data_IF_559966106347
#
_entry.id   IF_559966106347
#
_cell.length_a   1.000
_cell.length_b   1.000
_cell.length_c   1.000
_cell.angle_alpha   90.00
_cell.angle_beta   90.00
_cell.angle_gamma   90.00
#
_symmetry.space_group_name_H-M   'P 1'
#
loop_
_entity.id
_entity.type
_entity.pdbx_description
1 polymer ?
#
# COMPACT_ATOMS: atom_id res chain seq x y z
N UNK A 1 -25.32 -22.33 12.58
CA UNK A 1 -24.77 -21.04 12.29
C UNK A 1 -24.80 -20.88 10.89
N UNK A 2 -25.35 -20.47 10.13
CA UNK A 2 -25.45 -20.11 8.81
C UNK A 2 -23.60 -19.85 8.30
N UNK A 3 -22.69 -20.93 7.67
CA UNK A 3 -21.61 -20.26 6.78
C UNK A 3 -21.48 -18.88 6.29
N UNK A 4 -21.32 -18.00 6.49
CA UNK A 4 -20.78 -16.98 5.76
C UNK A 4 -20.54 -17.18 4.82
N UNK A 5 -20.09 -17.29 3.40
CA UNK A 5 -19.85 -17.04 2.06
C UNK A 5 -18.56 -16.00 2.16
N UNK A 6 -17.42 -16.13 1.83
CA UNK A 6 -16.37 -15.02 1.14
C UNK A 6 -17.12 -14.17 0.13
N UNK A 7 -16.72 -12.54 0.25
CA UNK A 7 -17.93 -11.84 -0.45
C UNK A 7 -16.48 -11.43 -1.20
N UNK A 8 -16.71 -10.99 -2.57
CA UNK A 8 -15.74 -10.57 -3.20
C UNK A 8 -15.76 -8.85 -3.03
N UNK A 9 -15.11 -7.92 -2.96
CA UNK A 9 -15.07 -6.34 -2.82
C UNK A 9 -14.72 -5.77 -4.29
N UNK A 10 -15.83 -5.27 -4.89
CA UNK A 10 -15.43 -4.46 -6.16
C UNK A 10 -14.94 -3.51 -6.09
N UNK A 11 -14.09 -3.44 -6.82
CA UNK A 11 -12.65 -2.47 -7.23
C UNK A 11 -13.66 -0.73 -7.56
N UNK A 12 -13.20 0.38 -7.16
CA UNK A 12 -12.92 1.19 -7.05
C UNK A 12 -11.97 2.32 -8.02
N UNK A 13 -11.92 2.49 -8.82
CA UNK A 13 -11.21 2.92 -9.84
C UNK A 13 -11.37 4.78 -9.99
N UNK A 14 -9.85 5.39 -9.49
CA UNK A 14 -9.57 6.80 -9.48
C UNK A 14 -8.36 6.87 -10.50
N UNK A 15 -8.54 7.79 -11.40
CA UNK A 15 -7.75 8.12 -12.77
C UNK A 15 -7.30 9.83 -11.90
N UNK A 16 -5.70 9.55 -11.81
CA UNK A 16 -4.98 10.10 -11.47
C UNK A 16 -3.71 10.92 -12.13
N UNK A 17 -3.48 12.29 -12.11
CA UNK A 17 -2.48 12.83 -13.16
C UNK A 17 -0.98 12.13 -12.78
N UNK A 18 -0.93 11.71 -11.86
CA UNK A 18 0.28 10.77 -11.95
C UNK A 18 0.29 9.13 -12.31
N UNK A 19 -0.85 8.82 -12.62
CA UNK A 19 -1.30 7.31 -12.74
C UNK A 19 -1.01 6.68 -14.13
N UNK A 20 -1.26 5.63 -14.25
CA UNK A 20 -0.58 4.80 -14.93
C UNK A 20 -1.35 4.33 -16.34
N UNK A 21 -1.45 3.68 -17.77
CA UNK A 21 -2.29 3.33 -17.84
C UNK A 21 -2.12 1.73 -17.82
N UNK A 22 -0.82 1.30 -17.11
CA UNK A 22 -0.08 -0.03 -17.80
C UNK A 22 -1.01 -0.95 -16.21
N UNK A 23 -1.57 -1.18 -16.07
CA UNK A 23 -2.73 -1.55 -14.38
C UNK A 23 -2.42 -3.31 -14.98
N UNK A 24 -1.99 -3.71 -16.10
CA UNK A 24 -1.98 -5.55 -16.14
C UNK A 24 -0.81 -5.84 -15.30
N UNK A 25 -1.16 -7.38 -14.76
CA UNK A 25 -1.97 -8.27 -15.03
C UNK A 25 -3.33 -7.99 -14.12
N UNK A 26 -3.00 -6.94 -13.01
CA UNK A 26 -4.30 -6.96 -11.75
C UNK A 26 -5.64 -6.92 -12.59
N UNK A 27 -5.73 -5.60 -13.79
CA UNK A 27 -6.88 -4.82 -13.67
C UNK A 27 -6.57 -5.00 -15.75
N UNK A 28 -7.88 -5.12 -16.19
CA UNK A 28 -7.83 -5.02 -17.56
C UNK A 28 -7.75 -3.42 -18.39
N UNK A 29 -6.67 -3.31 -19.30
CA UNK A 29 -6.65 -2.30 -19.85
C UNK A 29 -7.83 -1.22 -20.03
N UNK A 30 -7.76 -0.08 -19.60
CA UNK A 30 -8.69 0.90 -19.64
C UNK A 30 -8.61 2.16 -20.77
N UNK A 31 -7.76 1.75 -22.03
CA UNK A 31 -7.03 2.56 -22.32
C UNK A 31 -5.72 3.05 -22.45
N UNK A 32 -6.56 4.80 -22.78
CA UNK A 32 -5.28 5.65 -22.73
C UNK A 32 -5.16 6.15 -21.00
N UNK A 33 -6.64 6.02 -19.71
CA UNK A 33 -6.78 5.98 -18.96
C UNK A 33 -5.39 5.83 -17.76
N UNK A 34 -5.21 7.31 -17.13
CA UNK A 34 -3.92 7.15 -16.21
C UNK A 34 -4.66 7.18 -15.04
N UNK A 35 -4.90 5.71 -15.02
CA UNK A 35 -5.33 4.75 -13.73
C UNK A 35 -4.18 5.01 -12.44
N UNK A 36 -4.55 5.91 -11.40
CA UNK A 36 -3.81 5.98 -10.39
C UNK A 36 -4.08 4.93 -9.12
N UNK A 37 -4.91 4.62 -8.71
CA UNK A 37 -5.49 4.28 -7.44
C UNK A 37 -7.04 3.10 -8.04
N UNK A 38 -6.89 1.77 -7.05
CA UNK A 38 -8.10 1.16 -7.58
C UNK A 38 -8.32 0.83 -5.87
N UNK A 39 -9.30 0.81 -5.44
CA UNK A 39 -9.51 1.31 -4.23
C UNK A 39 -10.65 -0.47 -3.85
N UNK A 40 -10.61 -0.77 -2.38
CA UNK A 40 -11.48 -2.15 -1.94
C UNK A 40 -11.51 -1.72 -0.64
N UNK A 41 -12.40 -0.66 -0.06
CA UNK A 41 -13.09 -0.33 1.29
C UNK A 41 -13.04 -1.63 1.91
N UNK A 42 -12.35 -1.39 2.52
CA UNK A 42 -12.14 -3.51 3.61
C UNK A 42 -13.12 -2.83 5.42
N UNK A 43 -13.75 -2.61 5.23
CA UNK A 43 -13.91 -2.45 7.00
C UNK A 43 -13.28 -0.92 7.75
N UNK A 44 -12.38 -1.40 8.66
CA UNK A 44 -11.51 -0.57 9.48
C UNK A 44 -10.18 -0.68 8.42
N UNK A 45 -9.94 -1.23 7.17
CA UNK A 45 -8.75 -0.97 6.32
C UNK A 45 -8.85 -0.44 4.96
N UNK A 46 -8.18 -0.08 4.25
CA UNK A 46 -8.64 0.45 2.68
C UNK A 46 -7.67 -0.41 2.09
N UNK A 47 -7.92 -1.54 1.23
CA UNK A 47 -6.73 -1.78 0.54
C UNK A 47 -6.80 -0.97 -1.25
N UNK A 48 -5.26 -1.11 -1.36
CA UNK A 48 -5.55 -0.29 -2.67
C UNK A 48 -4.63 -1.38 -3.52
N UNK A 49 -4.52 -0.89 -4.66
CA UNK A 49 -3.66 -1.19 -6.10
C UNK A 49 -3.38 0.24 -6.91
N UNK A 50 -1.67 0.83 -6.47
CA UNK A 50 -1.49 1.92 -7.02
C UNK A 50 -0.18 1.46 -8.16
N UNK A 51 -0.65 2.54 -9.38
CA UNK A 51 -0.26 2.51 -10.17
C UNK A 51 0.42 3.52 -11.18
N UNK A 52 1.54 3.72 -11.06
CA UNK A 52 2.64 5.73 -11.02
C UNK A 52 3.71 5.58 -12.49
N UNK A 53 3.02 6.53 -12.97
CA UNK A 53 3.66 6.71 -14.07
C UNK A 53 4.77 8.46 -13.75
N UNK A 54 4.15 8.93 -12.96
CA UNK A 54 4.77 10.16 -12.54
C UNK A 54 5.26 9.83 -11.12
N UNK A 55 5.86 10.66 -10.26
CA UNK A 55 6.25 10.69 -8.96
C UNK A 55 4.91 11.73 -7.95
N UNK A 56 4.26 10.69 -6.97
CA UNK A 56 3.33 11.47 -6.29
C UNK A 56 3.90 12.38 -5.51
N UNK A 57 3.05 13.24 -5.06
CA UNK A 57 3.38 14.47 -3.94
C UNK A 57 4.46 13.75 -2.95
N UNK A 58 4.82 14.79 -2.45
CA UNK A 58 5.88 14.73 -1.04
C UNK A 58 4.46 14.61 0.12
N UNK A 59 4.24 14.11 1.08
CA UNK A 59 2.99 14.01 1.28
C UNK A 59 3.26 13.03 2.88
N UNK A 60 2.31 13.59 3.78
CA UNK A 60 2.23 12.69 5.48
C UNK A 60 0.93 12.67 5.44
N UNK A 61 1.02 11.25 6.67
CA UNK A 61 -0.51 11.31 7.14
C UNK A 61 -0.41 11.28 8.93
N UNK A 62 -1.74 11.51 9.30
CA UNK A 62 -1.75 12.05 10.80
C UNK A 62 -1.82 10.66 11.28
N UNK A 63 -1.57 10.64 13.17
CA UNK A 63 -2.17 9.82 13.81
C UNK A 63 -3.94 9.76 14.28
N UNK A 64 -4.05 8.53 14.60
CA UNK A 64 -5.47 8.66 15.30
C UNK A 64 -5.61 10.36 15.70
N UNK A 65 -5.44 10.30 16.69
CA UNK A 65 -5.17 11.31 17.64
C UNK A 65 -5.12 12.78 17.21
N UNK A 66 -4.36 13.22 16.62
CA UNK A 66 -4.43 14.12 15.14
C UNK A 66 -5.66 14.33 14.48
N UNK A 67 -5.59 12.99 13.83
CA UNK A 67 -6.92 13.53 13.02
C UNK A 67 -8.60 13.20 13.79
N UNK A 68 -8.62 12.87 14.62
CA UNK A 68 -9.95 13.10 15.37
C UNK A 68 -9.86 14.71 15.97
N UNK A 69 -8.66 15.70 16.33
CA UNK A 69 -8.88 16.99 16.31
C UNK A 69 -9.31 17.66 15.57
N UNK A 70 -8.50 17.02 13.73
CA UNK A 70 -9.18 17.77 12.72
C UNK A 70 -10.49 17.33 12.26
N UNK A 71 -10.72 16.78 12.78
CA UNK A 71 -12.26 16.38 12.12
C UNK A 71 -12.66 15.01 11.21
N UNK A 72 -11.56 14.62 11.56
CA UNK A 72 -11.05 13.40 10.51
C UNK A 72 -10.98 12.18 11.60
N UNK A 73 -12.18 10.84 11.16
CA UNK A 73 -12.32 9.45 12.03
C UNK A 73 -10.87 8.74 12.49
N UNK A 74 -10.27 8.46 11.83
CA UNK A 74 -8.86 7.95 11.87
C UNK A 74 -7.95 8.71 11.06
N UNK A 75 -6.53 8.32 11.66
CA UNK A 75 -4.95 8.33 11.28
C UNK A 75 -5.17 7.36 9.76
N UNK A 76 -4.08 7.53 9.23
CA UNK A 76 -3.30 6.73 8.29
C UNK A 76 -2.05 6.10 8.54
N UNK A 77 -1.96 5.20 9.14
CA UNK A 77 -0.92 3.95 9.37
C UNK A 77 -0.98 3.10 7.58
N UNK A 78 0.33 2.65 6.89
CA UNK A 78 -0.07 2.21 6.26
C UNK A 78 1.21 0.98 5.83
N UNK A 79 1.14 -0.16 4.51
CA UNK A 79 2.09 -0.47 4.10
C UNK A 79 1.93 -0.88 2.79
N UNK A 80 3.62 -0.92 2.28
CA UNK A 80 3.40 -0.75 0.45
C UNK A 80 3.92 -2.19 0.26
N UNK A 81 3.24 -2.97 -0.76
CA UNK A 81 4.18 -4.39 -1.22
C UNK A 81 4.19 -3.94 -2.69
N UNK A 82 5.81 -3.82 -3.08
CA UNK A 82 5.79 -3.86 -4.12
C UNK A 82 5.75 -5.18 -5.22
N UNK A 83 4.75 -4.56 -6.27
CA UNK A 83 4.21 -5.51 -7.52
C UNK A 83 5.15 -5.84 -8.39
N UNK A 84 5.28 -4.14 -8.79
CA UNK A 84 6.24 -3.94 -10.37
C UNK A 84 7.01 -2.68 -9.76
N UNK A 85 8.28 -2.75 -10.30
CA UNK A 85 8.87 -1.57 -9.89
C UNK A 85 9.99 -1.65 -11.76
N UNK A 86 10.00 -0.30 -12.46
CA UNK A 86 10.92 -0.30 -13.61
C UNK A 86 12.02 -0.14 -12.97
N UNK A 87 12.90 -0.37 -14.22
CA UNK A 87 14.81 -0.16 -13.71
C UNK A 87 14.93 1.26 -13.22
N UNK A 88 15.37 1.77 -11.43
CA UNK A 88 15.57 2.98 -11.17
C UNK A 88 14.55 3.56 -10.03
N UNK A 89 13.07 2.99 -10.24
CA UNK A 89 12.04 3.02 -9.87
C UNK A 89 12.12 3.05 -8.24
N UNK A 90 11.84 4.34 -7.41
CA UNK A 90 12.14 4.57 -5.77
C UNK A 90 10.71 5.17 -5.50
N UNK A 91 11.06 4.85 -4.03
CA UNK A 91 9.96 5.41 -3.43
C UNK A 91 11.16 6.20 -2.27
N UNK A 92 9.83 7.63 -1.23
CA UNK A 92 11.18 7.96 -0.51
C UNK A 92 10.19 7.81 0.95
N UNK A 93 11.01 7.37 1.95
CA UNK A 93 10.28 7.29 3.06
C UNK A 93 11.73 7.62 4.01
N UNK A 94 10.65 8.86 5.12
CA UNK A 94 11.73 9.35 5.82
C UNK A 94 12.58 10.61 5.14
N UNK A 95 13.21 10.71 6.35
CA UNK A 95 14.71 11.27 6.34
C UNK A 95 16.00 10.80 6.14
N UNK A 96 16.99 11.25 5.28
CA UNK A 96 18.42 10.68 5.61
C UNK A 96 18.95 10.86 6.68
N UNK A 97 18.33 11.67 7.27
CA UNK A 97 18.94 12.23 8.47
C UNK A 97 18.08 13.29 9.19
N UNK A 98 18.02 13.26 10.36
CA UNK A 98 17.11 14.15 11.35
C UNK A 98 16.96 15.13 10.76
N UNK A 99 15.93 15.86 10.52
CA UNK A 99 15.44 17.59 10.08
C UNK A 99 14.85 18.47 11.18
N UNK A 100 15.73 19.45 11.32
CA UNK A 100 15.48 20.04 12.38
C UNK A 100 14.11 20.63 11.72
N UNK A 101 12.92 20.36 13.34
CA UNK A 101 11.66 21.38 12.53
C UNK A 101 11.71 22.94 11.90
N UNK A 102 12.45 23.56 12.16
CA UNK A 102 12.66 24.98 11.66
C UNK A 102 13.19 25.09 10.11
N UNK A 103 13.93 23.67 9.83
CA UNK A 103 14.42 23.51 8.52
C UNK A 103 13.15 23.49 7.51
N UNK A 104 12.11 22.19 7.98
CA UNK A 104 11.41 21.52 7.55
C UNK A 104 10.15 22.36 6.68
N UNK A 105 9.75 23.46 7.14
CA UNK A 105 8.71 24.22 6.73
C UNK A 105 9.53 25.03 5.56
N UNK A 106 10.97 25.82 5.51
CA UNK A 106 11.65 25.99 4.79
C UNK A 106 11.82 25.38 3.33
N UNK A 107 12.25 23.95 3.81
CA UNK A 107 12.65 22.93 2.85
C UNK A 107 11.59 22.42 1.95
N UNK A 108 10.58 22.68 2.33
CA UNK A 108 8.94 22.57 2.13
C UNK A 108 8.74 23.55 1.09
N UNK A 109 9.22 24.83 1.17
CA UNK A 109 8.55 25.98 0.44
C UNK A 109 9.07 25.83 -0.74
N UNK A 110 10.93 25.80 -0.56
CA UNK A 110 11.97 26.26 -1.13
C UNK A 110 12.21 24.83 -2.55
N UNK A 111 11.62 23.82 -1.94
CA UNK A 111 11.25 22.44 -2.75
C UNK A 111 12.41 21.68 -2.42
N UNK A 112 13.66 22.26 -1.21
CA UNK A 112 14.69 21.43 -1.34
C UNK A 112 14.73 20.15 -0.31
N UNK A 113 12.93 20.13 0.03
CA UNK A 113 12.81 19.03 0.83
C UNK A 113 13.19 17.75 0.67
N UNK A 114 13.04 17.75 -0.87
CA UNK A 114 13.23 16.18 -2.16
C UNK A 114 14.94 15.96 -1.64
N UNK A 115 15.71 16.95 -1.63
CA UNK A 115 17.00 16.30 -1.10
C UNK A 115 17.52 16.27 0.14
N UNK A 116 16.67 16.00 1.02
CA UNK A 116 16.25 15.43 2.38
C UNK A 116 16.37 14.42 2.86
N UNK A 117 14.95 14.14 1.88
CA UNK A 117 14.40 12.75 1.85
C UNK A 117 14.92 11.31 1.54
N UNK A 118 14.97 10.13 2.49
CA UNK A 118 15.67 9.04 1.70
C UNK A 118 14.51 7.90 1.25
N UNK A 119 15.37 8.62 -0.46
CA UNK A 119 15.00 8.01 -1.64
C UNK A 119 16.04 6.76 -1.37
N UNK A 120 14.58 5.48 -1.68
CA UNK A 120 14.89 4.01 -2.21
C UNK A 120 14.57 3.23 -3.21
N UNK A 121 15.77 2.35 -3.52
CA UNK A 121 15.40 1.79 -5.03
C UNK A 121 14.66 0.60 -4.43
N UNK A 122 13.36 0.06 -5.17
CA UNK A 122 12.63 -0.50 -5.03
C UNK A 122 12.69 -1.64 -5.93
N UNK A 123 12.40 -2.81 -5.40
CA UNK A 123 11.94 -4.52 -6.66
C UNK A 123 10.83 -4.93 -6.08
N UNK A 124 10.63 -5.93 -6.99
CA UNK A 124 9.15 -6.40 -6.73
C UNK A 124 9.27 -7.32 -5.59
N UNK A 125 8.03 -7.32 -4.82
CA UNK A 125 8.12 -8.26 -3.63
C UNK A 125 9.23 -7.48 -2.16
N UNK A 126 9.72 -6.51 -2.06
CA UNK A 126 9.92 -5.29 -1.34
C UNK A 126 8.63 -4.91 -0.29
N UNK A 127 8.81 -5.06 0.69
CA UNK A 127 8.04 -4.14 1.73
C UNK A 127 8.10 -3.33 2.76
N UNK A 128 7.31 -2.05 3.20
CA UNK A 128 7.66 -1.04 3.44
C UNK A 128 6.41 -0.74 4.84
N UNK A 129 6.85 -0.82 5.72
CA UNK A 129 5.47 -0.09 7.11
C UNK A 129 5.59 1.51 7.09
N UNK A 130 5.07 2.14 6.78
CA UNK A 130 4.96 3.48 6.82
C UNK A 130 3.88 3.89 7.90
N UNK A 131 4.31 4.03 9.02
CA UNK A 131 3.79 4.78 10.28
C UNK A 131 3.24 6.13 9.89
N UNK A 132 1.63 6.23 10.23
CA UNK A 132 1.24 7.53 10.72
C UNK A 132 2.48 8.68 11.08
N UNK A 133 3.10 9.77 10.43
CA UNK A 133 3.91 11.08 10.95
C UNK A 133 5.16 10.44 9.69
N UNK A 134 5.39 9.73 8.80
CA UNK A 134 6.19 9.31 8.11
C UNK A 134 6.40 10.09 7.09
N UNK A 135 7.15 11.30 6.63
CA UNK A 135 7.08 11.82 5.50
C UNK A 135 7.48 11.02 4.32
N UNK A 136 6.59 10.93 3.00
CA UNK A 136 6.62 9.82 2.14
C UNK A 136 6.30 10.60 0.47
N UNK A 137 6.28 9.39 -0.34
CA UNK A 137 6.23 9.18 -1.63
C UNK A 137 6.77 8.19 -2.72
N UNK A 138 5.87 8.02 -3.32
CA UNK A 138 6.06 7.07 -4.46
C UNK A 138 6.69 7.69 -5.61
N UNK A 139 7.69 7.27 -6.17
CA UNK A 139 7.91 7.51 -7.36
C UNK A 139 7.55 6.99 -8.87
N UNK A 140 7.92 7.49 -10.06
CA UNK A 140 7.44 6.51 -11.29
C UNK A 140 7.75 5.18 -11.60
N UNK A 141 7.15 4.55 -12.28
CA UNK A 141 7.11 3.22 -12.62
C UNK A 141 7.12 2.06 -11.92
N UNK A 142 6.09 2.38 -10.68
CA UNK A 142 5.68 1.43 -10.07
C UNK A 142 4.31 0.96 -9.79
N UNK A 143 3.98 -0.49 -9.27
CA UNK A 143 3.14 -0.70 -9.41
C UNK A 143 2.70 -1.67 -7.66
N UNK A 144 1.92 -1.53 -7.05
CA UNK A 144 2.22 -1.95 -5.65
C UNK A 144 0.57 -1.97 -5.07
N UNK A 145 0.71 -2.66 -4.11
CA UNK A 145 -0.27 -2.89 -3.48
C UNK A 145 -0.12 -2.08 -1.47
N UNK A 146 -1.54 -1.50 -1.33
CA UNK A 146 -1.18 -0.54 -0.25
C UNK A 146 -2.41 -1.08 0.74
N UNK A 147 -1.99 -1.42 1.75
CA UNK A 147 -2.76 -1.64 2.93
C UNK A 147 -3.05 -0.88 4.06
N UNK A 148 -3.90 -0.09 4.38
CA UNK A 148 -4.30 1.14 5.28
C UNK A 148 -5.05 0.94 6.29
N UNK A 149 -4.49 2.16 7.07
CA UNK A 149 -6.46 2.36 8.18
C UNK A 149 -7.54 2.83 6.71
N UNK A 150 -8.34 2.55 6.98
CA UNK A 150 -9.38 3.04 6.43
C UNK A 150 -9.59 4.77 6.65
N UNK A 151 -8.69 5.40 6.03
CA UNK A 151 -8.67 6.75 5.81
C UNK A 151 -7.84 7.33 4.52
N UNK A 152 -8.30 8.69 4.01
CA UNK A 152 -7.71 8.94 3.15
C UNK A 152 -7.02 10.51 3.37
N UNK A 153 -7.19 10.99 4.65
CA UNK A 153 -6.64 11.85 4.99
C UNK A 153 -4.85 12.07 4.12
N UNK A 154 -4.35 13.32 3.83
CA UNK A 154 -3.37 13.35 3.30
C UNK A 154 -2.72 15.02 3.46
N UNK A 155 -1.93 14.74 4.32
CA UNK A 155 -0.98 16.27 3.82
C UNK A 155 -0.04 16.64 3.08
N UNK A 156 -0.75 17.12 1.92
CA UNK A 156 0.92 17.70 1.19
C UNK A 156 1.62 18.46 1.50
N UNK A 157 2.98 18.12 1.07
CA UNK A 157 4.26 19.00 1.28
C UNK A 157 4.72 19.63 0.31
N UNK A 158 4.86 18.65 -0.71
CA UNK A 158 5.15 19.42 -1.76
C UNK A 158 4.87 18.54 -3.62
N UNK A 159 4.47 19.40 -4.42
CA UNK A 159 4.28 18.71 -5.42
C UNK A 159 4.64 19.48 -6.67
N UNK A 160 5.74 19.26 -6.82
CA UNK A 160 6.16 19.56 -8.57
C UNK A 160 5.81 20.66 -8.53
N UNK A 161 5.13 21.95 -8.12
CA UNK A 161 4.30 22.92 -9.24
C UNK A 161 3.02 22.66 -10.01
N UNK A 162 2.47 21.02 -9.36
CA UNK A 162 0.90 21.07 -9.22
C UNK A 162 -0.08 21.92 -8.97
N UNK A 163 -0.33 22.30 -9.48
CA UNK A 163 -2.02 23.27 -8.58
C UNK A 163 -2.57 22.40 -8.13
N UNK A 164 -2.12 21.86 -6.96
CA UNK A 164 -2.93 21.23 -5.30
C UNK A 164 -2.30 21.92 -4.37
N UNK A 165 -3.23 21.92 -3.97
CA UNK A 165 -3.09 22.77 -2.21
C UNK A 165 -2.27 22.06 -1.47
N UNK A 166 -1.27 22.73 -0.51
CA UNK A 166 -0.17 22.20 0.15
C UNK A 166 -0.81 22.55 1.84
N UNK A 167 -0.38 21.71 2.61
CA UNK A 167 -0.40 21.37 3.86
C UNK A 167 0.32 21.74 4.84
N UNK A 168 0.96 22.63 4.61
CA UNK A 168 2.35 22.70 5.44
C UNK A 168 2.62 22.90 6.68
N UNK A 169 1.42 23.61 7.41
CA UNK A 169 1.43 23.42 8.82
C UNK A 169 0.60 23.00 9.73
N UNK A 170 -0.17 22.11 9.08
CA UNK A 170 -0.59 20.11 9.31
C UNK A 170 0.56 19.29 9.28
N UNK A 171 1.22 19.27 7.97
CA UNK A 171 2.02 18.28 7.81
C UNK A 171 3.18 18.76 8.82
N UNK A 172 4.07 19.94 9.12
CA UNK A 172 4.65 20.09 10.24
C UNK A 172 4.33 19.89 11.68
N UNK A 173 2.81 19.77 12.21
CA UNK A 173 2.06 19.00 13.28
C UNK A 173 2.39 17.79 13.20
N UNK A 174 2.33 17.15 12.67
CA UNK A 174 2.43 15.55 12.24
C UNK A 174 3.48 14.77 12.04
N UNK A 175 4.93 15.24 11.43
CA UNK A 175 5.66 14.98 10.45
C UNK A 175 6.73 14.36 11.43
N UNK A 176 6.82 13.32 11.95
CA UNK A 176 8.36 12.86 12.55
C UNK A 176 9.58 13.41 11.48
N UNK A 177 10.37 13.88 12.19
CA UNK A 177 11.54 14.64 11.55
C UNK A 177 12.83 13.27 11.46
N UNK A 178 12.14 12.26 12.04
CA UNK A 178 13.43 11.18 12.42
C UNK A 178 13.81 10.37 11.17
N UNK A 179 14.60 9.80 11.38
CA UNK A 179 15.30 8.69 10.15
C UNK A 179 14.50 7.63 9.80
N UNK A 180 13.68 7.37 8.75
CA UNK A 180 13.14 5.81 8.94
C UNK A 180 13.80 4.85 8.88
N UNK A 181 13.01 3.54 9.41
CA UNK A 181 14.33 2.40 9.76
C UNK A 181 14.78 1.56 8.27
N UNK A 182 13.88 1.49 6.97
CA UNK A 182 14.23 0.99 5.89
C UNK A 182 13.35 -0.30 5.32
N UNK A 183 13.56 -0.86 4.59
CA UNK A 183 12.71 -1.82 4.36
C UNK A 183 12.11 -2.84 5.22
N UNK A 184 11.29 -3.41 5.09
CA UNK A 184 10.36 -4.48 6.43
C UNK A 184 11.25 -5.54 5.90
N UNK A 185 11.74 -6.36 6.67
CA UNK A 185 12.42 -7.90 6.35
C UNK A 185 11.32 -8.80 6.96
N UNK A 186 10.96 -9.22 5.80
CA UNK A 186 9.74 -10.44 5.89
C UNK A 186 10.33 -11.38 6.93
N UNK A 187 9.11 -11.84 8.24
CA UNK A 187 9.74 -13.10 8.68
C UNK A 187 8.85 -14.46 8.25
N UNK A 188 9.42 -15.28 7.96
CA UNK A 188 9.49 -16.53 7.31
C UNK A 188 8.81 -17.45 8.77
N UNK A 189 7.58 -17.99 8.34
CA UNK A 189 6.61 -18.28 9.38
C UNK A 189 6.20 -19.89 8.72
N UNK A 190 7.08 -20.56 7.85
CA UNK A 190 6.79 -21.72 7.60
C UNK A 190 5.97 -21.90 6.42
N UNK A 191 5.81 -22.89 6.07
CA UNK A 191 4.71 -23.39 4.48
C UNK A 191 4.24 -22.12 3.72
N UNK A 192 5.17 -21.80 3.12
CA UNK A 192 5.26 -20.54 2.38
C UNK A 192 4.41 -19.78 2.59
N UNK A 193 4.65 -18.91 3.97
CA UNK A 193 4.08 -17.80 4.61
C UNK A 193 4.92 -16.99 5.45
N UNK A 194 4.78 -15.95 4.96
CA UNK A 194 5.56 -14.61 5.89
C UNK A 194 4.90 -13.74 5.83
N UNK A 195 5.37 -13.50 7.23
CA UNK A 195 4.97 -11.97 8.40
C UNK A 195 5.77 -10.90 7.49
N UNK A 196 5.16 -10.34 6.66
CA UNK A 196 5.47 -8.54 5.89
C UNK A 196 5.31 -7.71 6.68
N UNK A 197 4.58 -7.38 7.46
CA UNK A 197 4.13 -6.27 8.44
C UNK A 197 2.91 -6.15 9.63
N UNK A 198 3.63 -5.76 10.37
CA UNK A 198 2.71 -5.83 11.99
C UNK A 198 2.59 -4.14 11.95
N UNK A 199 1.41 -4.14 12.53
CA UNK A 199 1.46 -2.45 13.17
C UNK A 199 0.10 -2.66 14.18
N UNK A 200 -0.15 -1.80 15.03
CA UNK A 200 -1.40 -1.35 15.79
C UNK A 200 -3.19 -1.94 15.22
N UNK A 201 -2.67 -1.54 13.54
CA UNK A 201 -4.04 -1.85 12.62
C UNK A 201 -4.57 -2.43 11.86
N UNK A 202 -3.19 -3.30 11.58
CA UNK A 202 -3.28 -4.75 10.55
C UNK A 202 -2.13 -5.96 10.93
N UNK A 203 -2.19 -7.29 10.51
CA UNK A 203 -1.04 -7.77 10.33
C UNK A 203 -1.46 -8.21 8.75
N UNK A 204 -0.52 -8.38 8.08
CA UNK A 204 -0.33 -8.36 7.06
C UNK A 204 0.60 -9.86 6.67
N UNK A 205 0.34 -10.68 5.85
CA UNK A 205 1.09 -11.97 5.57
C UNK A 205 1.35 -11.98 4.25
N UNK A 206 2.48 -12.35 3.27
CA UNK A 206 2.14 -13.27 1.99
C UNK A 206 1.99 -14.63 1.64
N UNK A 207 1.30 -15.07 1.33
CA UNK A 207 1.31 -16.28 1.13
C UNK A 207 1.82 -16.87 -0.14
N UNK A 208 2.97 -17.90 -0.73
CA UNK A 208 2.97 -17.97 -1.82
C UNK A 208 2.15 -19.84 -1.91
N UNK A 209 1.07 -19.82 -2.91
CA UNK A 209 0.81 -21.53 -2.76
C UNK A 209 1.17 -22.01 -3.58
N UNK A 210 1.80 -22.82 -3.67
CA UNK A 210 2.52 -23.98 -4.52
C UNK A 210 1.99 -25.86 -4.35
N UNK A 211 1.14 -25.50 -3.64
CA UNK A 211 -0.22 -26.82 -3.24
C UNK A 211 -1.03 -26.28 -2.30
N UNK A 212 -1.73 -27.18 -2.25
CA UNK A 212 -3.02 -27.24 -1.73
C UNK A 212 -3.00 -26.74 -0.19
N UNK A 213 -3.39 -25.77 0.84
CA UNK A 213 -3.07 -25.29 1.73
C UNK A 213 -3.81 -24.24 2.30
N UNK A 214 -3.87 -24.31 3.76
CA UNK A 214 -4.40 -23.34 4.57
C UNK A 214 -3.61 -22.39 5.31
N UNK A 215 -4.37 -20.96 5.37
CA UNK A 215 -4.14 -19.79 6.08
C UNK A 215 -5.23 -19.27 6.63
N UNK A 216 -4.58 -18.40 7.29
CA UNK A 216 -5.41 -17.36 8.31
C UNK A 216 -5.11 -15.98 7.48
N UNK A 217 -6.48 -15.57 7.66
CA UNK A 217 -7.19 -14.07 7.20
C UNK A 217 -8.38 -13.46 7.01
N UNK A 218 -8.79 -12.21 7.49
CA UNK A 218 -9.81 -11.63 7.13
C UNK A 218 -10.28 -11.43 5.85
N UNK A 219 -9.10 -10.56 5.30
CA UNK A 219 -9.18 -10.07 3.84
C UNK A 219 -7.90 -11.05 3.15
N UNK A 220 -8.38 -11.29 2.08
CA UNK A 220 -7.41 -12.10 0.88
C UNK A 220 -7.37 -10.53 -0.37
N UNK A 221 -5.91 -10.93 -0.53
CA UNK A 221 -5.53 -9.94 -1.70
C UNK A 221 -4.76 -10.31 -2.82
N UNK A 222 -5.25 -10.95 -4.12
CA UNK A 222 -4.66 -12.02 -4.77
C UNK A 222 -3.82 -10.84 -5.40
N UNK A 223 -2.35 -11.23 -5.88
CA UNK A 223 -1.06 -9.79 -5.87
C UNK A 223 -0.43 -11.20 -7.08
N UNK A 224 -0.57 -12.40 -7.70
CA UNK A 224 -0.01 -13.08 -8.52
C UNK A 224 -0.66 -14.16 -8.77
N UNK A 225 -0.38 -14.71 -10.09
CA UNK A 225 -0.91 -16.11 -10.39
C UNK A 225 -2.46 -16.49 -10.27
N UNK A 226 -3.27 -17.83 -10.64
CA UNK A 226 -4.40 -17.91 -10.42
C UNK A 226 -4.26 -18.80 -9.17
N UNK A 227 -5.45 -19.40 -8.94
CA UNK A 227 -6.01 -19.64 -7.43
C UNK A 227 -7.62 -20.15 -7.02
N UNK A 228 -7.58 -20.82 -6.62
CA UNK A 228 -9.01 -21.02 -6.00
C UNK A 228 -8.61 -20.94 -4.23
N UNK A 229 -9.63 -20.02 -3.97
CA UNK A 229 -9.61 -19.72 -2.38
C UNK A 229 -11.48 -20.29 -2.23
N UNK A 230 -11.19 -21.04 -1.23
CA UNK A 230 -12.36 -22.02 -0.17
C UNK A 230 -13.30 -22.35 -1.85
N UNK A 231 -12.52 -22.67 -3.12
CA UNK A 231 -13.14 -23.76 -3.99
C UNK A 231 -13.64 -22.99 -4.77
N UNK A 232 -13.31 -21.00 -4.59
CA UNK A 232 -13.88 -20.26 -5.69
C UNK A 232 -12.39 -19.68 -6.70
N UNK A 233 -12.79 -19.76 -7.81
CA UNK A 233 -11.24 -19.17 -8.94
C UNK A 233 -11.43 -17.64 -7.90
N UNK A 234 -10.07 -17.52 -8.24
CA UNK A 234 -9.24 -15.91 -7.32
C UNK A 234 -8.06 -15.84 -8.38
N UNK A 235 -8.33 -14.67 -9.36
CA UNK A 235 -7.31 -13.86 -10.40
C UNK A 235 -6.74 -12.63 -9.56
N UNK A 236 -5.03 -12.18 -10.06
CA UNK A 236 -5.19 -11.60 -9.25
C UNK A 236 -5.66 -10.12 -9.37
N UNK A 237 -5.54 -9.00 -8.68
CA UNK A 237 -6.30 -7.81 -8.41
C UNK A 237 -7.55 -7.91 -7.83
N UNK A 238 -7.76 -9.17 -7.42
CA UNK A 238 -9.02 -9.51 -6.52
C UNK A 238 -8.61 -9.38 -5.23
N UNK A 239 -9.88 -8.35 -4.31
CA UNK A 239 -10.21 -8.86 -3.15
C UNK A 239 -11.47 -9.43 -2.81
N UNK A 240 -11.10 -10.18 -1.22
CA UNK A 240 -12.28 -10.88 -0.84
C UNK A 240 -12.04 -10.63 0.66
N UNK A 241 -13.29 -11.00 1.02
CA UNK A 241 -13.54 -11.03 2.52
C UNK A 241 -14.11 -12.29 3.35
N UNK A 242 -13.90 -12.30 4.15
CA UNK A 242 -14.62 -13.16 4.98
C UNK A 242 -14.71 -12.63 6.26
N UNK A 243 -16.26 -12.57 7.06
CA UNK A 243 -17.08 -12.33 8.01
C UNK A 243 -15.98 -11.78 9.33
N UNK A 244 -15.60 -12.52 9.57
CA UNK A 244 -14.13 -13.06 10.72
C UNK A 244 -13.13 -13.47 10.02
N UNK A 245 -11.65 -13.37 10.93
CA UNK A 245 -10.87 -13.64 10.74
C UNK A 245 -10.68 -15.43 10.78
N UNK A 246 -10.48 -16.34 9.88
CA UNK A 246 -10.87 -17.29 9.27
C UNK A 246 -9.93 -18.26 8.62
N UNK A 247 -9.59 -19.63 8.19
CA UNK A 247 -9.51 -20.08 7.33
C UNK A 247 -9.61 -20.11 6.60
N UNK A 248 -8.79 -19.97 5.23
CA UNK A 248 -8.77 -19.58 3.71
C UNK A 248 -8.07 -21.15 3.42
N UNK A 249 -8.98 -22.27 2.55
CA UNK A 249 -8.28 -23.41 1.87
C UNK A 249 -8.24 -22.59 0.69
N UNK A 250 -6.60 -22.54 0.36
CA UNK A 250 -6.39 -22.19 -0.54
C UNK A 250 -5.66 -23.12 -2.05
N UNK A 251 -5.73 -23.06 -2.92
CA UNK A 251 -4.87 -24.20 -4.08
C UNK A 251 -4.83 -23.26 -5.15
N UNK A 252 -3.38 -23.67 -5.89
CA UNK A 252 -3.13 -23.17 -7.09
C UNK A 252 -4.00 -23.80 -8.52
N UNK A 253 -3.79 -23.14 -9.41
CA UNK A 253 -4.29 -23.31 -10.83
C UNK A 253 -3.32 -23.34 -11.81
N UNK A 254 -3.42 -24.23 -12.34
CA UNK A 254 -2.33 -24.57 -13.49
C UNK A 254 -0.94 -25.31 -13.17
N UNK A 255 -0.77 -26.11 -14.46
CA UNK A 255 0.82 -26.83 -13.76
C UNK A 255 2.10 -26.51 -14.03
N UNK A 256 1.82 -24.72 -15.18
CA UNK A 256 3.34 -24.67 -15.69
C UNK A 256 3.78 -23.19 -15.28
N UNK A 257 3.23 -22.58 -14.65
CA UNK A 257 3.79 -21.44 -14.09
C UNK A 257 3.21 -20.53 -13.34
N UNK A 258 4.14 -20.76 -12.47
CA UNK A 258 3.38 -19.28 -11.06
C UNK A 258 3.09 -19.82 -9.82
N UNK A 259 3.25 -19.62 -8.94
CA UNK A 259 2.80 -19.99 -7.63
C UNK A 259 1.19 -18.72 -8.07
N UNK A 260 0.37 -19.69 -7.06
CA UNK A 260 -0.73 -18.31 -6.76
C UNK A 260 -0.35 -17.75 -5.67
N UNK A 261 -0.31 -16.58 -5.58
CA UNK A 261 0.02 -15.26 -4.48
C UNK A 261 -1.07 -14.60 -4.15
N UNK A 262 -0.74 -14.39 -2.47
CA UNK A 262 -1.92 -13.77 -2.23
C UNK A 262 -1.27 -13.25 -0.95
N UNK A 263 -1.76 -11.73 -1.24
CA UNK A 263 -1.56 -10.81 0.67
C UNK A 263 -2.74 -11.80 1.74
N UNK A 264 -2.61 -12.10 3.15
CA UNK A 264 -3.65 -12.28 3.79
C UNK A 264 -3.23 -11.04 5.08
N UNK A 265 -4.67 -10.14 5.54
CA UNK A 265 -4.76 -9.31 6.69
C UNK A 265 -5.78 -9.22 6.97
N UNK A 266 -5.81 -8.39 8.41
CA UNK A 266 -6.63 -8.36 9.04
C UNK A 266 -6.41 -8.13 10.61
#
# INVERSE_FOLDING_TARGET
MLRSFPRRIEPIFYDKIWGSPRIEPWFASRGDRKTGEVWFPAGDLLIKFLFTSEDLSIQVHPDDAYARQTGNQRGKTEMWHILRADPGARIAAGFRSTVRPSDFLNAAQDGTILDKMNWIEVAPGDTYLIPSGTVHAIGAGIALCEIQQNSDVTYRIYDYGRPRELHLRQAAEVSSCERYPGKTMPCDVGAGVQLLAESPFFRTFRVTVSSPMTAFGRYLVAIGGNGRANGRHVAPGQVWEQAEQREWSLEPEGSDSGSFNVLLTG
#
